data_IF_653481846896
#
_entry.id   IF_653481846896
#
_cell.length_a   1.000
_cell.length_b   1.000
_cell.length_c   1.000
_cell.angle_alpha   90.00
_cell.angle_beta   90.00
_cell.angle_gamma   90.00
#
_symmetry.space_group_name_H-M   'P 1'
#
loop_
_entity.id
_entity.type
_entity.pdbx_description
1 polymer ?
#
# COMPACT_ATOMS: atom_id res chain seq x y z
N UNK A 1 44.33 19.00 -83.13
CA UNK A 1 44.88 18.00 -82.82
C UNK A 1 45.59 18.65 -81.26
N UNK A 2 44.44 18.76 -80.22
CA UNK A 2 44.24 19.45 -79.13
C UNK A 2 43.85 18.62 -77.92
N UNK A 3 45.30 18.01 -76.92
CA UNK A 3 45.03 17.53 -75.66
C UNK A 3 44.69 18.33 -74.83
N UNK A 4 43.21 17.76 -74.33
CA UNK A 4 42.81 18.59 -72.97
C UNK A 4 43.66 18.01 -71.88
N UNK A 5 43.69 18.56 -71.00
CA UNK A 5 44.73 18.02 -69.50
C UNK A 5 43.67 18.17 -69.26
N UNK A 6 43.63 16.74 -68.58
CA UNK A 6 42.67 16.46 -66.96
C UNK A 6 43.48 17.29 -65.94
N UNK A 7 42.44 18.06 -64.96
CA UNK A 7 42.78 18.15 -63.82
C UNK A 7 42.27 17.46 -62.37
N UNK A 8 43.72 17.16 -61.56
CA UNK A 8 43.75 16.32 -60.42
C UNK A 8 42.96 17.42 -59.57
N UNK A 9 41.54 17.59 -59.13
CA UNK A 9 41.30 18.27 -57.94
C UNK A 9 41.92 17.36 -56.46
N UNK A 10 42.82 17.86 -55.72
CA UNK A 10 43.03 17.75 -54.65
C UNK A 10 42.06 17.44 -53.49
N UNK A 11 41.71 16.05 -53.24
CA UNK A 11 40.99 15.84 -52.37
C UNK A 11 41.08 16.77 -50.78
N UNK A 12 39.72 17.28 -50.31
CA UNK A 12 39.66 18.02 -48.96
C UNK A 12 39.24 16.99 -48.04
N UNK A 13 40.41 17.21 -47.14
CA UNK A 13 40.32 15.73 -45.76
C UNK A 13 39.20 16.35 -45.37
N UNK A 14 38.34 15.20 -45.38
CA UNK A 14 36.61 14.85 -44.56
C UNK A 14 37.15 15.23 -43.17
N UNK A 15 36.28 16.10 -43.05
CA UNK A 15 36.11 16.38 -41.50
C UNK A 15 35.69 15.46 -40.07
N UNK A 16 36.42 15.01 -39.14
CA UNK A 16 36.73 13.67 -38.59
C UNK A 16 35.25 14.44 -37.51
N UNK A 17 34.18 13.99 -37.99
CA UNK A 17 33.23 13.95 -36.93
C UNK A 17 33.67 13.64 -35.59
N UNK A 18 33.37 14.39 -34.58
CA UNK A 18 33.82 14.73 -33.18
C UNK A 18 33.68 13.25 -32.53
N UNK A 19 34.46 12.53 -32.33
CA UNK A 19 34.26 11.38 -31.29
C UNK A 19 33.32 11.46 -30.60
N UNK A 20 31.82 11.15 -30.37
CA UNK A 20 30.54 11.13 -29.37
C UNK A 20 31.53 10.50 -28.72
N UNK A 21 31.62 11.09 -27.44
CA UNK A 21 32.04 11.05 -25.78
C UNK A 21 30.77 10.36 -25.25
N UNK A 22 30.57 8.68 -25.43
CA UNK A 22 29.95 7.57 -24.71
C UNK A 22 29.46 7.87 -22.82
N UNK A 23 28.98 9.26 -22.47
CA UNK A 23 28.51 9.26 -21.41
C UNK A 23 27.38 8.31 -20.98
N UNK A 24 27.82 7.91 -20.04
CA UNK A 24 26.89 6.81 -19.41
C UNK A 24 25.55 7.56 -18.79
N UNK A 25 24.31 6.80 -19.57
CA UNK A 25 23.46 7.53 -18.96
C UNK A 25 22.95 7.81 -17.19
N UNK A 26 22.75 9.19 -17.09
CA UNK A 26 22.49 9.10 -16.09
C UNK A 26 21.16 8.42 -15.24
N UNK A 27 21.52 7.38 -14.01
CA UNK A 27 20.40 6.38 -13.81
C UNK A 27 19.74 6.14 -12.65
N UNK A 28 18.38 6.69 -12.84
CA UNK A 28 17.13 7.07 -11.44
C UNK A 28 16.48 5.93 -11.41
N UNK A 29 16.77 5.02 -10.16
CA UNK A 29 16.24 4.24 -9.32
C UNK A 29 15.16 4.28 -8.54
N UNK A 30 14.32 4.14 -8.28
CA UNK A 30 12.68 3.90 -8.31
C UNK A 30 12.47 2.68 -6.74
N UNK A 31 12.18 2.32 -5.79
CA UNK A 31 12.61 1.47 -5.29
C UNK A 31 10.64 1.59 -4.26
N UNK A 32 9.73 0.52 -4.84
CA UNK A 32 8.49 0.73 -4.11
C UNK A 32 7.52 1.50 -5.32
N UNK A 33 6.68 0.49 -6.18
CA UNK A 33 5.39 1.28 -7.12
C UNK A 33 4.09 1.32 -6.39
N UNK A 34 4.13 1.69 -5.00
CA UNK A 34 3.04 2.41 -4.22
C UNK A 34 2.72 3.75 -4.55
N UNK A 35 2.03 4.56 -4.12
CA UNK A 35 1.38 5.17 -4.42
C UNK A 35 2.41 6.88 -5.00
N UNK A 36 3.54 7.13 -3.95
CA UNK A 36 4.58 7.78 -4.50
C UNK A 36 5.34 7.63 -5.70
N UNK A 37 5.61 6.35 -5.51
CA UNK A 37 6.81 5.63 -6.51
C UNK A 37 6.43 5.66 -7.91
N UNK A 38 5.14 4.74 -7.94
CA UNK A 38 4.24 5.11 -9.52
C UNK A 38 4.16 6.64 -10.38
N UNK A 39 3.94 7.31 -9.13
CA UNK A 39 3.66 8.67 -9.30
C UNK A 39 5.15 9.19 -10.16
N UNK A 40 5.79 9.44 -9.25
CA UNK A 40 6.75 9.36 -9.69
C UNK A 40 7.64 8.62 -10.78
N UNK A 41 7.59 7.66 -10.88
CA UNK A 41 7.95 6.62 -12.07
C UNK A 41 6.89 7.86 -13.39
N UNK A 42 5.25 7.74 -13.47
CA UNK A 42 4.56 8.15 -14.85
C UNK A 42 5.00 9.36 -15.11
N UNK A 43 5.57 10.09 -14.06
CA UNK A 43 5.93 11.28 -14.20
C UNK A 43 7.37 11.28 -14.92
N UNK A 44 8.05 10.46 -14.65
CA UNK A 44 9.91 10.36 -15.66
C UNK A 44 9.26 9.89 -16.92
N UNK A 45 8.56 8.66 -16.63
CA UNK A 45 8.00 8.10 -17.92
C UNK A 45 7.85 8.81 -19.44
N UNK A 46 7.30 10.14 -18.56
CA UNK A 46 6.89 11.09 -20.20
C UNK A 46 8.06 12.45 -20.14
N UNK A 47 9.07 11.83 -19.56
CA UNK A 47 9.83 13.40 -19.42
C UNK A 47 11.35 12.36 -19.32
N UNK A 48 12.20 12.49 -18.36
CA UNK A 48 13.57 11.81 -18.29
C UNK A 48 13.84 10.39 -19.12
N UNK A 49 13.24 9.80 -18.67
CA UNK A 49 12.87 8.44 -19.70
C UNK A 49 13.06 8.55 -20.97
N UNK A 50 12.58 9.62 -21.41
CA UNK A 50 12.63 9.70 -22.96
C UNK A 50 13.85 9.84 -23.67
N UNK A 51 15.04 10.70 -22.80
CA UNK A 51 16.22 11.23 -22.63
C UNK A 51 16.67 9.99 -23.08
N UNK A 52 17.82 9.76 -24.32
CA UNK A 52 18.79 9.10 -24.54
C UNK A 52 20.22 8.55 -23.20
N UNK A 53 20.21 9.69 -22.72
CA UNK A 53 21.40 9.96 -22.15
C UNK A 53 20.77 9.93 -19.97
N UNK A 54 19.25 9.31 -20.02
CA UNK A 54 18.94 8.80 -18.81
C UNK A 54 18.34 7.64 -18.70
N UNK A 55 18.60 6.61 -17.88
CA UNK A 55 17.72 5.50 -17.59
C UNK A 55 16.98 5.86 -16.20
N UNK A 56 16.14 5.31 -16.36
CA UNK A 56 14.94 5.15 -14.98
C UNK A 56 14.35 3.93 -15.03
N UNK A 57 14.41 3.44 -13.53
CA UNK A 57 14.19 2.22 -13.37
C UNK A 57 13.28 1.86 -11.98
N UNK A 58 12.20 1.24 -12.14
CA UNK A 58 11.26 1.35 -11.07
C UNK A 58 11.37 -0.66 -10.99
N UNK A 59 11.29 -0.62 -9.44
CA UNK A 59 11.28 -1.77 -9.18
C UNK A 59 10.57 -2.14 -7.60
N UNK A 60 9.81 -3.13 -8.26
CA UNK A 60 8.56 -3.42 -6.86
C UNK A 60 8.44 -4.64 -6.97
N UNK A 61 8.00 -5.37 -5.65
CA UNK A 61 7.44 -6.87 -5.74
C UNK A 61 6.72 -7.61 -6.49
N UNK A 62 5.43 -6.86 -6.13
CA UNK A 62 4.48 -6.56 -6.92
C UNK A 62 4.83 -6.04 -8.66
N UNK A 63 3.59 -6.78 -9.59
CA UNK A 63 3.43 -6.24 -11.13
C UNK A 63 2.25 -5.59 -11.25
N UNK A 64 2.04 -5.21 -9.92
CA UNK A 64 0.70 -4.18 -10.23
C UNK A 64 0.72 -2.98 -8.95
N UNK A 65 0.12 -2.10 -9.06
CA UNK A 65 0.01 -1.30 -8.12
C UNK A 65 -1.71 -1.25 -7.25
N UNK A 66 -1.53 -1.23 -6.05
CA UNK A 66 -2.87 -1.68 -5.75
C UNK A 66 -3.52 -0.48 -4.75
N UNK A 67 -4.98 -0.53 -5.28
CA UNK A 67 -5.73 0.88 -4.49
C UNK A 67 -5.92 0.44 -3.22
N UNK A 68 -5.49 0.84 -2.19
CA UNK A 68 -5.59 0.46 -1.12
C UNK A 68 -6.98 1.24 -0.30
N UNK A 69 -7.21 2.13 -0.54
CA UNK A 69 -8.26 2.70 0.01
C UNK A 69 -9.95 1.94 -0.23
N UNK A 70 -9.83 0.78 -0.92
CA UNK A 70 -11.21 0.30 -1.52
C UNK A 70 -10.50 -1.17 -0.89
N UNK A 71 -9.42 -1.58 -0.48
CA UNK A 71 -9.04 -2.89 0.37
C UNK A 71 -10.09 -3.33 1.26
N UNK A 72 -10.60 -2.64 1.47
CA UNK A 72 -12.14 -3.32 2.46
C UNK A 72 -13.46 -4.05 1.97
N UNK A 73 -13.41 -3.34 0.83
CA UNK A 73 -14.62 -3.70 -0.09
C UNK A 73 -14.37 -5.07 -0.72
N UNK A 74 -12.97 -5.67 -1.09
CA UNK A 74 -12.63 -6.60 -1.39
C UNK A 74 -12.63 -7.73 -0.17
N UNK A 75 -12.07 -7.47 0.82
CA UNK A 75 -12.44 -8.36 2.17
C UNK A 75 -13.63 -8.94 2.38
N UNK A 76 -14.81 -7.76 2.10
CA UNK A 76 -16.11 -7.49 2.59
C UNK A 76 -16.71 -8.95 1.20
N UNK A 77 -15.98 -9.10 0.30
CA UNK A 77 -16.82 -9.23 -1.09
C UNK A 77 -17.88 -8.15 -1.84
N UNK A 78 -17.04 -7.07 -1.57
CA UNK A 78 -18.21 -5.87 -2.10
C UNK A 78 -16.85 -5.61 -4.36
N UNK A 79 -16.20 -6.16 -3.94
CA UNK A 79 -15.37 -6.19 -5.18
C UNK A 79 -14.94 -7.13 -5.35
N UNK A 80 -14.46 -7.52 -6.81
CA UNK A 80 -13.68 -8.05 -7.20
C UNK A 80 -11.76 -7.81 -7.09
N UNK A 81 -10.97 -8.76 -6.68
CA UNK A 81 -9.70 -8.27 -6.03
C UNK A 81 -9.10 -7.55 -7.22
N UNK A 82 -9.28 -8.09 -8.77
CA UNK A 82 -8.41 -7.21 -9.54
C UNK A 82 -9.22 -6.72 -10.19
N UNK A 83 -10.31 -5.68 -9.31
CA UNK A 83 -11.18 -4.48 -9.41
C UNK A 83 -9.92 -3.14 -8.82
N UNK A 84 -9.37 -3.75 -8.42
CA UNK A 84 -8.42 -2.32 -7.25
C UNK A 84 -6.96 -2.44 -7.61
N UNK A 85 -6.54 -3.61 -8.51
CA UNK A 85 -5.23 -3.78 -9.02
C UNK A 85 -5.17 -2.97 -10.44
N UNK A 86 -3.69 -2.31 -10.75
CA UNK A 86 -3.29 -1.68 -11.95
C UNK A 86 -2.16 -2.64 -12.29
N UNK A 87 -1.66 -2.61 -13.47
CA UNK A 87 -0.70 -3.57 -13.86
C UNK A 87 0.26 -2.63 -14.50
N UNK A 88 1.06 -2.47 -13.44
CA UNK A 88 2.57 -1.45 -13.99
C UNK A 88 2.98 -1.44 -15.22
N UNK A 89 3.36 -2.71 -16.26
CA UNK A 89 3.55 -2.56 -17.40
C UNK A 89 2.89 -2.02 -17.73
N UNK A 90 1.20 -1.92 -17.61
CA UNK A 90 0.28 -0.85 -18.69
C UNK A 90 0.11 0.63 -18.68
N UNK A 91 0.74 0.78 -17.26
CA UNK A 91 0.94 2.16 -17.11
C UNK A 91 2.54 3.07 -17.72
N UNK A 92 3.30 2.16 -18.06
CA UNK A 92 4.82 2.65 -17.78
C UNK A 92 5.11 2.13 -19.30
N UNK A 93 5.97 3.26 -20.06
CA UNK A 93 6.66 2.92 -21.66
C UNK A 93 7.83 3.33 -21.63
N UNK A 94 8.17 3.79 -20.80
CA UNK A 94 9.72 3.95 -21.49
C UNK A 94 10.78 4.19 -19.40
N UNK A 95 10.24 3.60 -18.74
CA UNK A 95 10.64 3.37 -17.39
C UNK A 95 10.50 1.74 -17.63
N UNK A 96 12.01 1.20 -17.15
CA UNK A 96 12.42 -0.30 -17.08
C UNK A 96 11.65 -0.64 -15.75
N UNK A 97 10.43 -1.37 -15.58
CA UNK A 97 10.28 -1.45 -14.80
C UNK A 97 10.50 -3.72 -14.52
N UNK A 98 11.46 -3.31 -13.39
CA UNK A 98 11.10 -5.02 -12.65
C UNK A 98 10.79 -5.65 -11.48
N UNK A 99 10.14 -6.69 -11.85
CA UNK A 99 9.51 -7.32 -10.80
C UNK A 99 10.33 -7.98 -9.54
N UNK A 100 11.05 -7.52 -8.61
CA UNK A 100 11.99 -7.61 -8.10
C UNK A 100 11.77 -7.85 -6.13
N UNK A 101 12.46 -8.51 -5.63
CA UNK A 101 12.60 -7.90 -3.94
C UNK A 101 13.34 -7.19 -3.78
N UNK A 102 13.45 -5.56 -3.20
CA UNK A 102 14.78 -5.38 -2.83
C UNK A 102 15.41 -6.01 -1.59
N UNK A 103 16.41 -6.67 -1.55
CA UNK A 103 17.50 -7.01 -0.35
C UNK A 103 18.36 -6.63 0.52
N UNK A 104 19.45 -5.35 -0.87
CA UNK A 104 20.32 -4.24 0.39
C UNK A 104 20.28 -3.46 -0.37
N UNK A 105 20.02 -2.34 0.26
CA UNK A 105 20.84 -0.85 -0.35
C UNK A 105 22.26 -0.41 0.28
N UNK A 106 22.55 -0.32 -0.55
CA UNK A 106 24.22 0.46 -0.43
C UNK A 106 24.37 1.92 -0.82
N UNK A 107 23.96 2.96 -0.03
CA UNK A 107 23.81 4.14 -0.19
C UNK A 107 25.28 4.64 -0.39
N UNK A 108 26.45 4.92 0.10
CA UNK A 108 28.08 5.05 0.17
C UNK A 108 28.33 4.15 -1.51
N UNK A 109 27.99 2.99 -1.96
CA UNK A 109 28.83 2.28 -3.00
C UNK A 109 27.58 2.64 -4.10
N UNK A 110 26.56 3.57 -3.94
CA UNK A 110 25.43 3.77 -5.21
C UNK A 110 25.03 2.47 -5.46
N UNK A 111 24.43 1.56 -5.07
CA UNK A 111 24.17 0.03 -5.72
C UNK A 111 22.94 -0.32 -4.52
N UNK A 112 21.55 -0.79 -5.30
CA UNK A 112 20.72 -2.03 -5.07
C UNK A 112 21.18 -2.90 -5.12
N UNK A 113 20.91 -4.46 -4.36
CA UNK A 113 20.97 -5.57 -4.68
C UNK A 113 19.20 -5.76 -4.53
N UNK A 114 18.83 -6.19 -5.88
CA UNK A 114 17.59 -7.10 -6.10
C UNK A 114 17.41 -8.69 -6.41
N UNK A 115 16.22 -9.22 -5.57
CA UNK A 115 15.62 -10.72 -5.56
C UNK A 115 15.30 -10.74 -6.81
N UNK A 116 15.00 -11.74 -7.94
CA UNK A 116 13.97 -11.67 -8.95
C UNK A 116 13.84 -13.17 -9.71
N UNK A 117 13.45 -13.47 -10.48
CA UNK A 117 12.87 -14.65 -11.21
C UNK A 117 12.75 -16.19 -10.78
N UNK A 118 12.76 -17.28 -11.51
CA UNK A 118 12.47 -18.65 -11.35
C UNK A 118 13.45 -19.11 -12.15
N UNK A 119 14.78 -19.66 -12.05
CA UNK A 119 15.33 -19.48 -10.43
C UNK A 119 15.30 -18.35 -9.63
N UNK A 120 14.97 -17.84 -8.71
CA UNK A 120 15.68 -17.05 -7.99
C UNK A 120 17.02 -16.50 -8.18
N UNK A 121 17.61 -15.38 -8.56
CA UNK A 121 18.67 -14.47 -8.67
C UNK A 121 18.41 -13.39 -8.14
N UNK A 122 19.82 -12.80 -7.47
CA UNK A 122 20.19 -11.48 -6.85
C UNK A 122 20.96 -10.40 -8.14
N UNK A 123 20.59 -9.57 -8.61
CA UNK A 123 21.21 -8.44 -9.62
C UNK A 123 21.75 -7.60 -8.66
N UNK A 124 23.03 -6.69 -8.47
CA UNK A 124 22.86 -5.53 -8.41
C UNK A 124 22.85 -4.29 -9.84
N UNK A 125 21.88 -3.21 -8.85
CA UNK A 125 21.49 -2.06 -9.48
C UNK A 125 22.42 -0.99 -9.22
N UNK A 126 23.20 -0.12 -9.86
CA UNK A 126 23.44 1.00 -9.80
C UNK A 126 23.10 2.26 -10.15
N UNK A 127 22.70 3.14 -9.21
CA UNK A 127 22.10 4.61 -9.32
C UNK A 127 23.13 5.56 -9.23
N UNK A 128 22.45 6.54 -10.07
CA UNK A 128 22.86 8.12 -9.66
C UNK A 128 22.29 9.06 -9.01
N UNK A 129 20.40 8.51 -9.10
CA UNK A 129 19.35 9.12 -8.21
C UNK A 129 18.78 7.90 -7.65
N UNK A 130 18.33 7.77 -6.25
CA UNK A 130 17.69 6.58 -5.67
C UNK A 130 16.69 7.24 -5.26
N UNK A 131 15.22 6.87 -5.55
CA UNK A 131 14.07 7.21 -4.86
C UNK A 131 13.62 6.63 -3.62
N UNK A 132 13.74 6.65 -2.58
CA UNK A 132 13.33 5.20 -1.38
C UNK A 132 11.40 5.36 -1.67
N UNK A 133 10.74 5.21 -2.00
CA UNK A 133 9.09 4.74 -1.87
C UNK A 133 8.51 3.21 -1.43
N UNK A 134 9.58 2.75 -0.70
CA UNK A 134 9.27 1.59 -0.06
C UNK A 134 7.70 1.77 1.16
N UNK A 135 7.33 2.45 1.13
CA UNK A 135 5.77 2.77 2.04
C UNK A 135 6.23 2.39 3.14
N UNK A 136 5.18 1.55 3.95
CA UNK A 136 5.05 1.02 5.39
C UNK A 136 4.61 -0.45 5.69
N UNK A 137 5.40 -1.01 6.38
CA UNK A 137 4.68 -2.23 6.90
C UNK A 137 3.95 -2.22 8.49
N UNK A 138 2.96 -3.51 8.44
CA UNK A 138 2.56 -3.50 9.47
C UNK A 138 2.77 -3.67 10.80
N UNK A 139 3.09 -2.81 11.74
CA UNK A 139 3.67 -2.74 13.26
C UNK A 139 3.23 -3.50 13.98
N UNK A 140 3.40 -5.22 14.29
CA UNK A 140 3.17 -5.56 15.64
C UNK A 140 4.18 -5.12 16.58
N UNK A 141 3.50 -5.17 17.95
CA UNK A 141 4.19 -5.30 19.47
C UNK A 141 4.95 -6.30 19.80
N UNK A 142 4.81 -7.76 19.70
CA UNK A 142 4.81 -8.81 19.93
C UNK A 142 5.04 -10.09 18.53
N UNK A 143 5.86 -10.66 18.90
CA UNK A 143 5.71 -11.99 17.75
C UNK A 143 4.44 -12.90 17.66
N UNK A 144 4.61 -13.39 19.03
CA UNK A 144 2.68 -14.10 19.30
C UNK A 144 1.94 -13.52 18.61
N UNK A 145 1.47 -11.98 18.62
CA UNK A 145 0.26 -11.62 18.21
C UNK A 145 0.87 -11.59 17.06
N UNK A 146 1.46 -11.42 15.91
CA UNK A 146 2.06 -11.09 14.49
C UNK A 146 2.07 -12.86 13.85
N UNK A 147 2.26 -13.73 14.31
CA UNK A 147 1.96 -14.93 14.00
C UNK A 147 0.53 -15.82 13.96
N UNK A 148 -0.25 -15.19 14.79
CA UNK A 148 -2.04 -15.09 14.75
C UNK A 148 -2.47 -14.32 14.20
N UNK A 149 -2.58 -13.24 14.26
CA UNK A 149 -3.33 -12.21 14.08
C UNK A 149 -3.49 -11.83 12.66
N UNK A 150 -5.03 -11.46 11.72
CA UNK A 150 -4.79 -11.06 10.32
C UNK A 150 -4.56 -9.59 10.31
N UNK A 151 -3.94 -9.09 8.87
CA UNK A 151 -3.25 -8.07 9.19
C UNK A 151 -4.05 -7.87 7.46
N UNK A 152 -4.23 -5.94 7.08
CA UNK A 152 -5.08 -5.40 6.49
C UNK A 152 -3.97 -4.69 5.47
N UNK A 153 -3.00 -4.93 4.82
CA UNK A 153 -1.86 -3.95 4.31
C UNK A 153 -2.18 -4.53 2.52
N UNK A 154 -1.82 -5.70 2.37
CA UNK A 154 -2.03 -6.23 0.72
C UNK A 154 -3.48 -6.81 0.69
N UNK A 155 -3.26 -7.24 -1.02
CA UNK A 155 -4.18 -8.02 -1.56
C UNK A 155 -4.49 -9.15 -1.06
N UNK A 156 -3.27 -9.87 -0.60
CA UNK A 156 -3.59 -10.88 -0.11
C UNK A 156 -4.46 -11.21 1.57
N UNK A 157 -4.02 -10.19 1.97
CA UNK A 157 -4.65 -9.65 3.68
C UNK A 157 -6.00 -9.77 3.52
N UNK A 158 -6.38 -8.86 2.21
CA UNK A 158 -7.91 -8.95 2.04
C UNK A 158 -8.23 -9.77 1.66
N UNK A 159 -7.84 -10.74 0.84
CA UNK A 159 -8.48 -12.04 0.50
C UNK A 159 -8.78 -13.00 1.05
N UNK A 160 -6.95 -13.62 2.32
CA UNK A 160 -7.53 -14.06 3.71
C UNK A 160 -8.05 -13.54 4.63
N UNK A 161 -8.75 -12.66 4.73
CA UNK A 161 -9.62 -11.84 5.68
C UNK A 161 -11.19 -12.81 5.00
N UNK A 162 -11.52 -12.02 4.13
CA UNK A 162 -12.45 -12.84 3.09
C UNK A 162 -12.60 -14.41 3.30
N UNK A 163 -11.58 -14.89 2.96
CA UNK A 163 -11.43 -16.62 3.62
C UNK A 163 -11.79 -17.27 4.21
N UNK A 164 -11.08 -16.54 5.66
CA UNK A 164 -10.80 -16.52 7.11
C UNK A 164 -12.29 -16.13 7.61
N UNK A 165 -13.33 -15.35 6.83
CA UNK A 165 -14.54 -15.26 7.65
C UNK A 165 -15.61 -16.23 7.03
N UNK A 166 -15.70 -16.74 6.05
CA UNK A 166 -16.32 -17.72 5.36
C UNK A 166 -15.52 -19.10 5.91
N UNK A 167 -14.58 -19.84 6.38
CA UNK A 167 -14.31 -20.89 6.66
C UNK A 167 -14.79 -20.90 8.56
N UNK A 168 -14.88 -19.50 8.91
CA UNK A 168 -15.28 -19.90 10.52
C UNK A 168 -16.60 -19.98 10.20
N UNK A 169 -17.29 -19.07 9.20
CA UNK A 169 -18.32 -19.69 9.82
C UNK A 169 -19.02 -20.96 9.08
N UNK A 170 -18.33 -21.89 8.06
CA UNK A 170 -18.73 -23.25 7.89
C UNK A 170 -17.88 -24.50 8.77
N UNK A 171 -17.10 -23.42 9.84
CA UNK A 171 -16.77 -24.39 10.81
C UNK A 171 -17.65 -24.64 12.23
N UNK A 172 -18.25 -22.97 11.99
CA UNK A 172 -19.53 -23.01 12.91
C UNK A 172 -20.38 -23.57 13.40
N UNK A 173 -20.62 -23.77 12.29
CA UNK A 173 -22.04 -24.78 11.20
C UNK A 173 -22.05 -26.07 11.82
N UNK A 174 -20.97 -26.27 11.81
CA UNK A 174 -20.40 -28.42 11.90
C UNK A 174 -19.78 -28.46 13.37
N UNK A 175 -19.42 -27.24 14.18
CA UNK A 175 -19.42 -27.36 15.74
C UNK A 175 -19.98 -27.54 16.63
N UNK A 176 -19.94 -28.76 17.40
CA UNK A 176 -21.07 -28.67 18.72
C UNK A 176 -20.95 -28.34 20.00
N UNK A 177 -19.38 -27.73 20.54
CA UNK A 177 -18.97 -27.15 21.72
C UNK A 177 -19.88 -26.11 21.43
N UNK A 178 -20.50 -25.52 21.84
CA UNK A 178 -21.04 -24.05 22.20
C UNK A 178 -19.88 -22.84 22.45
N UNK A 179 -18.70 -23.28 23.48
CA UNK A 179 -17.58 -22.33 23.51
C UNK A 179 -16.66 -22.29 22.49
N UNK A 180 -16.60 -23.60 21.87
CA UNK A 180 -15.71 -23.00 20.57
C UNK A 180 -16.70 -22.35 19.51
N UNK A 181 -17.41 -22.81 19.66
CA UNK A 181 -19.02 -21.96 18.58
C UNK A 181 -19.19 -20.28 18.80
N UNK A 182 -18.89 -20.60 19.73
CA UNK A 182 -18.95 -18.76 20.23
C UNK A 182 -17.48 -17.69 19.78
N UNK A 183 -16.41 -18.99 20.16
CA UNK A 183 -14.93 -18.44 20.10
C UNK A 183 -14.81 -17.90 18.47
N UNK A 184 -15.34 -19.21 17.49
CA UNK A 184 -14.90 -18.85 15.89
C UNK A 184 -15.67 -17.90 15.68
N UNK A 185 -16.87 -17.52 16.13
CA UNK A 185 -18.03 -16.23 15.65
C UNK A 185 -18.07 -15.25 16.65
N UNK A 186 -16.43 -14.85 17.30
CA UNK A 186 -16.16 -13.58 18.10
C UNK A 186 -14.80 -12.86 17.07
N UNK A 187 -15.02 -12.10 16.47
CA UNK A 187 -13.98 -11.19 16.03
C UNK A 187 -13.66 -9.87 16.47
N UNK A 188 -12.63 -9.21 16.69
CA UNK A 188 -11.60 -8.70 17.21
C UNK A 188 -10.95 -7.84 16.13
N UNK A 189 -11.01 -6.17 16.03
CA UNK A 189 -10.30 -5.29 15.16
C UNK A 189 -9.82 -4.68 16.04
N UNK A 190 -8.39 -4.50 16.32
CA UNK A 190 -7.25 -3.54 16.55
C UNK A 190 -6.96 -2.24 15.90
N UNK A 191 -7.55 -1.19 16.72
CA UNK A 191 -7.30 0.47 15.27
C UNK A 191 -8.70 0.93 15.02
N UNK A 192 -9.07 2.24 15.86
CA UNK A 192 -9.46 2.80 15.05
C UNK A 192 -9.94 4.03 14.46
N UNK A 193 -8.62 3.98 13.27
CA UNK A 193 -8.42 4.67 12.34
C UNK A 193 -9.34 4.20 11.53
N UNK A 194 -8.62 4.93 10.38
CA UNK A 194 -9.86 4.56 8.70
C UNK A 194 -9.05 3.30 8.32
N UNK A 195 -7.75 2.32 8.63
CA UNK A 195 -8.23 1.13 7.77
C UNK A 195 -9.24 0.11 9.12
N UNK A 196 -8.88 0.30 10.49
CA UNK A 196 -9.81 -0.44 11.25
C UNK A 196 -11.89 0.21 11.17
N UNK A 197 -11.98 0.77 10.98
CA UNK A 197 -13.41 1.39 11.09
C UNK A 197 -14.11 1.06 9.42
N UNK A 198 -13.34 0.85 8.36
CA UNK A 198 -13.94 0.62 7.10
C UNK A 198 -13.59 -0.91 7.60
N UNK A 199 -13.00 -1.62 7.33
CA UNK A 199 -12.40 -2.91 7.28
C UNK A 199 -13.87 -3.21 8.26
N UNK A 200 -13.80 -3.10 9.62
CA UNK A 200 -15.05 -3.52 10.64
C UNK A 200 -16.72 -3.50 10.23
N UNK A 201 -16.28 -2.26 9.89
CA UNK A 201 -18.03 -1.88 9.08
C UNK A 201 -18.20 -2.89 7.95
N UNK A 202 -17.65 -2.87 7.09
CA UNK A 202 -17.72 -4.08 5.54
C UNK A 202 -17.51 -5.45 6.20
N UNK A 203 -16.71 -5.53 6.93
CA UNK A 203 -16.50 -7.22 7.61
C UNK A 203 -18.17 -7.58 8.15
N UNK A 204 -18.51 -6.70 9.58
CA UNK A 204 -19.59 -7.03 9.88
C UNK A 204 -21.16 -6.92 9.05
N UNK A 205 -21.06 -5.95 7.92
CA UNK A 205 -22.29 -6.24 7.42
C UNK A 205 -21.96 -7.70 6.74
N UNK A 206 -20.98 -8.13 6.05
CA UNK A 206 -20.53 -8.97 4.83
C UNK A 206 -20.95 -10.47 6.10
N UNK A 207 -20.74 -10.63 7.45
CA UNK A 207 -20.82 -11.72 7.88
C UNK A 207 -22.50 -11.96 8.44
N UNK A 208 -22.88 -10.25 8.94
CA UNK A 208 -24.38 -10.85 9.12
C UNK A 208 -25.21 -10.59 8.19
N UNK A 209 -24.80 -10.54 6.93
CA UNK A 209 -25.73 -10.67 5.26
C UNK A 209 -25.38 -12.69 5.34
N UNK A 210 -23.97 -12.68 4.94
CA UNK A 210 -23.34 -14.19 5.02
C UNK A 210 -24.21 -15.30 5.93
N UNK A 211 -24.51 -14.85 7.51
CA UNK A 211 -24.70 -16.64 8.50
C UNK A 211 -26.48 -16.44 7.86
N UNK A 212 -27.29 -15.86 6.93
CA UNK A 212 -28.40 -15.70 6.64
C UNK A 212 -28.13 -17.17 6.00
N UNK A 213 -27.48 -17.74 5.37
CA UNK A 213 -27.23 -18.78 4.41
C UNK A 213 -26.83 -20.15 5.42
N UNK A 214 -26.57 -19.82 6.38
CA UNK A 214 -26.36 -21.18 7.79
C UNK A 214 -27.29 -21.13 8.74
N UNK A 215 -28.39 -21.94 8.24
CA UNK A 215 -29.82 -22.13 8.87
C UNK A 215 -29.49 -22.73 10.79
N UNK A 216 -28.17 -23.08 10.99
CA UNK A 216 -27.95 -23.51 11.73
C UNK A 216 -27.54 -22.69 12.78
N UNK A 217 -27.02 -21.60 12.35
CA UNK A 217 -26.69 -20.55 13.08
C UNK A 217 -27.49 -19.21 13.70
N UNK A 218 -27.45 -19.67 14.72
CA UNK A 218 -28.08 -17.66 14.99
C UNK A 218 -27.13 -16.53 14.99
N UNK A 219 -27.50 -15.36 14.39
CA UNK A 219 -26.88 -14.16 14.04
C UNK A 219 -26.86 -13.35 15.56
N UNK A 220 -27.49 -14.12 17.05
CA UNK A 220 -26.74 -13.71 17.90
C UNK A 220 -25.46 -13.82 18.58
N UNK A 221 -25.10 -14.85 18.36
CA UNK A 221 -23.89 -15.42 18.51
C UNK A 221 -22.57 -14.86 17.83
N UNK A 222 -22.60 -14.02 17.07
CA UNK A 222 -21.91 -12.97 16.37
C UNK A 222 -21.43 -12.07 17.36
N UNK A 223 -20.00 -12.32 17.72
CA UNK A 223 -19.87 -10.73 17.90
C UNK A 223 -18.98 -10.43 17.45
N UNK A 224 -18.90 -8.43 16.65
CA UNK A 224 -17.61 -8.01 16.38
C UNK A 224 -17.73 -6.91 16.95
N UNK A 225 -16.19 -6.66 17.54
CA UNK A 225 -15.65 -5.75 18.37
C UNK A 225 -14.41 -5.07 18.06
N UNK A 226 -14.78 -3.28 17.96
CA UNK A 226 -13.22 -2.78 17.71
C UNK A 226 -12.68 -2.40 19.27
N UNK A 227 -11.44 -2.88 19.22
CA UNK A 227 -11.16 -1.67 20.13
C UNK A 227 -10.04 -1.45 19.68
N UNK A 228 -9.72 0.33 20.87
CA UNK A 228 -9.02 1.73 20.21
C UNK A 228 -8.67 2.27 21.43
N UNK A 229 -7.41 2.27 21.96
CA UNK A 229 -6.54 3.09 22.99
C UNK A 229 -6.93 5.12 23.01
N UNK A 230 -7.49 5.03 21.87
CA UNK A 230 -8.16 6.84 21.45
C UNK A 230 -9.22 6.84 22.52
N UNK A 231 -9.67 8.13 22.73
CA UNK A 231 -11.07 8.70 23.28
C UNK A 231 -11.57 8.88 21.91
N UNK A 232 -11.30 8.85 20.78
CA UNK A 232 -12.56 8.73 19.35
C UNK A 232 -11.72 8.33 18.13
N UNK A 233 -13.00 7.41 17.70
CA UNK A 233 -12.35 6.68 16.85
C UNK A 233 -11.90 7.59 15.32
N UNK A 234 -11.39 7.52 14.23
CA UNK A 234 -10.90 8.11 13.53
C UNK A 234 -10.34 10.07 14.09
N UNK A 235 -9.58 9.92 14.63
CA UNK A 235 -8.32 11.06 15.19
C UNK A 235 -8.31 11.97 13.87
N UNK A 236 -8.34 11.76 12.93
CA UNK A 236 -8.11 12.66 11.66
C UNK A 236 -9.01 13.30 11.56
N UNK A 237 -10.29 12.92 11.83
CA UNK A 237 -11.59 13.81 11.94
C UNK A 237 -11.97 14.89 12.98
N UNK A 238 -12.97 15.64 12.59
CA UNK A 238 -13.51 16.21 13.76
C UNK A 238 -13.73 15.46 14.85
N UNK A 239 -14.23 15.88 15.95
CA UNK A 239 -14.77 14.73 17.32
C UNK A 239 -15.76 14.18 16.87
N UNK A 240 -16.80 15.60 16.57
CA UNK A 240 -17.94 15.02 15.94
C UNK A 240 -18.42 14.00 15.11
N UNK A 241 -17.37 14.05 14.38
CA UNK A 241 -17.47 13.16 13.26
C UNK A 241 -17.23 11.79 13.79
N UNK A 242 -15.86 11.57 14.60
CA UNK A 242 -15.69 10.90 14.93
C UNK A 242 -16.53 9.61 16.40
N UNK A 243 -17.61 11.02 16.98
CA UNK A 243 -18.52 10.20 18.28
C UNK A 243 -19.73 9.69 16.73
N UNK A 244 -20.41 10.61 15.65
CA UNK A 244 -21.09 10.10 14.64
C UNK A 244 -20.53 8.44 14.29
N UNK A 245 -19.21 8.12 14.18
CA UNK A 245 -18.71 7.13 13.70
C UNK A 245 -19.19 5.44 15.10
N UNK A 246 -18.74 6.34 15.67
CA UNK A 246 -18.89 5.26 16.72
C UNK A 246 -20.22 4.97 16.96
N UNK A 247 -20.86 6.15 17.20
CA UNK A 247 -23.20 5.33 17.05
C UNK A 247 -22.94 4.60 15.67
N UNK A 248 -22.46 4.91 15.34
CA UNK A 248 -23.12 4.23 13.22
C UNK A 248 -22.63 2.67 13.85
N UNK A 249 -21.25 2.51 14.31
CA UNK A 249 -20.62 0.98 14.59
C UNK A 249 -21.61 0.37 15.67
N UNK A 250 -21.66 1.17 16.58
CA UNK A 250 -22.16 0.61 17.87
C UNK A 250 -24.48 0.04 17.15
N UNK A 251 -24.96 0.75 16.52
CA UNK A 251 -26.13 0.86 16.16
C UNK A 251 -26.13 -0.57 15.25
N UNK A 252 -24.61 -0.21 14.52
CA UNK A 252 -24.33 -1.88 13.12
C UNK A 252 -24.60 -3.08 14.47
N UNK A 253 -24.32 -3.08 15.36
CA UNK A 253 -24.38 -4.01 16.81
C UNK A 253 -22.74 -4.52 16.75
N UNK A 254 -22.07 -3.47 16.39
CA UNK A 254 -20.54 -4.00 17.21
C UNK A 254 -20.02 -2.89 18.45
N UNK A 255 -19.38 -4.06 19.15
CA UNK A 255 -18.92 -3.76 20.63
C UNK A 255 -17.65 -2.86 20.40
N UNK A 256 -18.08 -1.47 20.60
CA UNK A 256 -16.87 -0.49 20.43
C UNK A 256 -16.74 0.05 21.81
N UNK A 257 -14.98 -0.20 21.87
CA UNK A 257 -14.29 0.15 23.63
C UNK A 257 -13.12 0.65 23.22
N UNK A 258 -13.36 1.99 23.16
CA UNK A 258 -12.34 2.96 23.50
C UNK A 258 -11.40 2.89 24.31
N UNK A 259 -10.41 3.55 24.40
CA UNK A 259 -9.36 3.75 25.97
C UNK A 259 -9.02 2.63 26.19
N UNK A 260 -8.79 1.95 25.24
CA UNK A 260 -8.79 0.14 25.42
C UNK A 260 -7.74 -0.31 24.10
N UNK A 261 -6.21 -0.96 24.69
CA UNK A 261 -5.69 -1.65 23.60
C UNK A 261 -5.70 -2.84 24.11
N UNK A 262 -5.34 -3.74 22.60
CA UNK A 262 -4.72 -5.31 22.66
C UNK A 262 -3.25 -5.07 22.97
N UNK A 263 -2.97 -6.09 24.01
CA UNK A 263 -1.83 -6.32 24.39
C UNK A 263 -1.01 -7.57 23.60
N UNK A 264 -1.80 -8.05 23.37
CA UNK A 264 -1.46 -9.96 23.10
C UNK A 264 -2.73 -10.39 22.12
N UNK A 265 -2.36 -11.85 21.28
CA UNK A 265 -3.20 -12.58 20.96
C UNK A 265 -2.54 -13.81 20.40
N UNK A 266 -2.77 -14.82 21.38
CA UNK A 266 -2.15 -16.30 20.79
C UNK A 266 -2.79 -17.11 19.74
N UNK A 267 -4.28 -16.64 19.22
CA UNK A 267 -4.99 -17.40 18.45
C UNK A 267 -6.01 -17.94 19.27
N UNK A 268 -6.17 -17.87 20.34
CA UNK A 268 -7.58 -17.94 20.97
C UNK A 268 -8.45 -17.09 21.86
N UNK A 269 -7.73 -16.00 22.43
CA UNK A 269 -7.39 -15.25 23.38
C UNK A 269 -6.94 -13.50 23.04
N UNK A 270 -7.75 -12.56 23.25
CA UNK A 270 -7.42 -11.61 22.88
C UNK A 270 -6.63 -10.83 24.16
N UNK A 271 -5.88 -10.52 24.81
CA UNK A 271 -5.69 -9.66 26.17
C UNK A 271 -5.74 -8.46 26.19
N UNK A 272 -6.20 -7.41 26.58
CA UNK A 272 -6.45 -5.83 26.44
C UNK A 272 -5.72 -5.50 27.78
N UNK A 273 -5.61 -4.30 27.57
CA UNK A 273 -5.48 -3.53 28.78
C UNK A 273 -6.04 -1.97 28.40
N UNK A 274 -6.98 -1.19 29.57
CA UNK A 274 -7.54 -1.91 30.39
C UNK A 274 -8.73 -3.12 30.06
N UNK A 275 -8.81 -3.57 30.71
CA UNK A 275 -9.69 -4.80 30.54
C UNK A 275 -9.86 -6.28 30.90
N UNK A 276 -10.74 -7.11 31.23
CA UNK A 276 -11.26 -8.88 30.61
C UNK A 276 -10.84 -9.08 29.49
N UNK A 277 -10.09 -10.17 29.43
CA UNK A 277 -9.61 -11.25 27.97
C UNK A 277 -10.59 -10.91 27.69
N UNK A 278 -10.42 -11.31 25.95
CA UNK A 278 -11.76 -11.65 24.62
C UNK A 278 -11.28 -12.99 24.45
N UNK A 279 -12.05 -14.32 24.41
CA UNK A 279 -12.17 -15.67 23.81
C UNK A 279 -12.52 -15.35 22.45
N UNK A 280 -11.79 -15.21 21.50
CA UNK A 280 -11.84 -14.71 20.16
C UNK A 280 -11.06 -16.17 18.67
N UNK A 281 -11.93 -16.10 17.98
CA UNK A 281 -11.64 -17.01 16.57
C UNK A 281 -10.46 -16.11 16.16
N UNK A 282 -10.44 -14.87 15.69
CA UNK A 282 -10.04 -13.92 14.88
C UNK A 282 -9.63 -12.88 15.11
N UNK A 283 -8.39 -11.78 15.12
CA UNK A 283 -7.91 -10.74 15.49
C UNK A 283 -7.70 -10.02 13.98
N UNK A 284 -8.20 -9.15 13.92
CA UNK A 284 -7.73 -8.14 12.79
C UNK A 284 -6.58 -6.98 13.43
N UNK A 285 -5.62 -6.71 13.11
CA UNK A 285 -4.61 -6.08 13.55
C UNK A 285 -4.32 -4.71 12.41
N UNK A 286 -4.93 -3.53 12.80
CA UNK A 286 -4.58 -2.04 11.79
C UNK A 286 -4.24 -1.29 12.93
N UNK A 287 -3.31 -1.79 14.10
CA UNK A 287 -3.39 -0.72 14.98
C UNK A 287 -1.29 -0.45 14.78
N UNK A 288 -1.25 0.24 13.49
CA UNK A 288 -0.13 1.06 13.56
C UNK A 288 0.68 0.60 12.15
N UNK A 289 1.36 1.07 11.49
CA UNK A 289 2.29 0.76 10.68
C UNK A 289 3.85 2.02 10.92
N UNK A 290 4.86 1.28 9.90
CA UNK A 290 6.20 1.67 10.34
C UNK A 290 6.55 1.52 9.25
N UNK A 291 8.00 2.09 8.56
CA UNK A 291 8.68 2.02 7.36
C UNK A 291 9.14 0.78 7.69
N UNK A 292 8.91 0.01 6.82
CA UNK A 292 9.99 -1.54 6.31
C UNK A 292 11.09 -1.49 6.91
N UNK A 293 11.82 -2.42 7.78
CA UNK A 293 13.32 -3.11 8.31
C UNK A 293 14.44 -2.44 7.51
N UNK A 294 13.92 -2.57 6.09
CA UNK A 294 15.27 -1.72 5.06
C UNK A 294 15.34 -0.32 4.87
N UNK A 295 14.17 0.42 5.53
CA UNK A 295 14.09 1.61 5.93
C UNK A 295 14.84 2.02 6.94
N UNK A 296 14.31 1.61 8.21
CA UNK A 296 15.14 1.56 9.12
C UNK A 296 16.49 1.28 9.83
N UNK A 297 17.34 0.20 8.65
CA UNK A 297 18.39 -0.36 8.91
C UNK A 297 19.71 0.64 7.89
N UNK A 298 18.83 1.56 7.27
CA UNK A 298 19.71 2.77 6.36
C UNK A 298 20.21 3.55 7.25
N UNK A 299 21.48 3.77 7.32
CA UNK A 299 22.84 5.19 7.81
C UNK A 299 22.11 6.04 7.60
N UNK A 300 20.95 6.69 7.53
CA UNK A 300 19.95 8.15 7.79
C UNK A 300 19.83 8.89 8.76
N UNK A 301 19.43 10.06 9.03
CA UNK A 301 18.97 10.53 10.43
C UNK A 301 16.93 10.23 10.28
N UNK A 302 16.47 9.51 10.85
CA UNK A 302 15.36 9.27 11.16
C UNK A 302 14.65 10.09 12.19
N UNK A 303 13.31 10.33 12.26
CA UNK A 303 12.51 10.81 13.42
C UNK A 303 11.20 9.70 13.28
N UNK A 304 10.82 9.11 14.29
CA UNK A 304 9.87 8.26 14.35
C UNK A 304 9.78 7.17 13.65
N UNK A 305 11.19 6.71 13.00
CA UNK A 305 11.64 5.34 12.06
C UNK A 305 11.49 6.14 11.25
N UNK A 306 11.12 7.24 10.60
CA UNK A 306 10.87 8.26 9.00
C UNK A 306 12.25 8.49 9.03
N UNK A 307 12.45 8.49 7.25
CA UNK A 307 14.23 9.20 7.34
C UNK A 307 13.79 10.83 7.14
N UNK A 308 14.46 11.77 7.46
CA UNK A 308 14.25 13.18 7.73
C UNK A 308 14.91 13.50 6.39
N UNK A 309 14.19 14.18 5.13
CA UNK A 309 14.11 15.04 4.66
C UNK A 309 14.53 16.38 4.60
N UNK A 310 15.03 17.40 3.27
CA UNK A 310 14.59 18.60 3.38
C UNK A 310 13.05 19.09 2.58
N UNK A 311 12.43 19.99 2.70
CA UNK A 311 11.77 20.27 2.17
C UNK A 311 11.35 20.18 0.65
N UNK A 312 12.23 19.94 -0.28
CA UNK A 312 12.16 19.48 -1.56
C UNK A 312 12.22 17.69 -1.69
N UNK A 313 12.34 17.13 -0.77
CA UNK A 313 12.14 15.43 0.05
C UNK A 313 13.37 14.84 -0.60
N UNK A 314 14.88 15.81 -0.49
CA UNK A 314 16.30 14.96 -0.66
C UNK A 314 16.62 14.80 0.61
N UNK A 315 17.49 14.04 0.85
CA UNK A 315 18.32 13.13 1.93
C UNK A 315 19.53 14.59 2.03
N UNK A 316 19.64 15.35 3.61
CA UNK A 316 20.52 16.49 3.46
C UNK A 316 21.72 15.80 3.85
N UNK A 317 21.90 14.01 4.29
CA UNK A 317 23.17 13.21 4.23
C UNK A 317 23.56 13.00 2.61
N UNK A 318 23.00 12.66 2.41
CA UNK A 318 23.54 11.71 0.97
C UNK A 318 22.55 12.24 -0.36
N UNK A 319 23.12 13.41 -1.63
CA UNK A 319 23.02 14.00 -2.37
C UNK A 319 22.81 12.97 -3.45
N UNK A 320 21.52 13.32 -4.14
CA UNK A 320 20.75 12.06 -5.27
C UNK A 320 20.22 11.51 -4.40
N UNK A 321 19.85 11.33 -3.09
CA UNK A 321 18.80 10.32 -2.64
C UNK A 321 17.68 11.18 -2.02
N UNK A 322 16.34 10.28 -2.20
CA UNK A 322 15.28 11.14 -2.24
C UNK A 322 14.25 10.25 -1.81
N UNK A 323 13.21 10.84 -0.49
CA UNK A 323 12.36 9.96 0.31
C UNK A 323 11.29 10.30 0.31
N UNK A 324 10.04 9.73 0.28
CA UNK A 324 8.41 10.13 0.35
C UNK A 324 7.75 8.93 0.59
N UNK A 325 6.18 9.27 0.70
CA UNK A 325 5.12 8.57 1.16
C UNK A 325 5.50 8.39 2.93
N UNK A 326 4.88 7.18 3.33
CA UNK A 326 4.88 6.86 4.57
C UNK A 326 6.86 6.44 5.29
N UNK A 327 7.84 6.61 4.40
CA UNK A 327 9.15 6.01 4.49
C UNK A 327 9.84 7.56 5.10
N UNK A 328 9.36 8.69 4.81
CA UNK A 328 10.01 9.69 4.59
C UNK A 328 9.23 10.69 5.85
N UNK A 329 10.43 11.77 6.90
CA UNK A 329 9.56 12.19 7.30
C UNK A 329 9.81 14.06 6.83
N UNK A 330 8.51 14.55 6.08
CA UNK A 330 8.95 15.59 5.19
C UNK A 330 8.32 16.84 6.08
N UNK A 331 8.84 18.00 6.97
CA UNK A 331 8.26 19.04 7.04
C UNK A 331 7.02 19.72 6.54
N UNK A 332 6.26 20.20 7.33
CA UNK A 332 4.50 20.36 6.69
C UNK A 332 5.04 22.09 7.16
N UNK A 333 5.04 22.73 6.09
CA UNK A 333 4.96 24.24 6.33
C UNK A 333 3.79 24.89 6.80
N UNK A 334 2.49 23.84 7.36
CA UNK A 334 1.00 24.40 7.37
C UNK A 334 1.19 24.06 9.22
N UNK A 335 2.24 23.32 9.36
CA UNK A 335 1.95 22.38 10.61
C UNK A 335 3.14 22.88 10.96
N UNK A 336 3.62 24.16 11.83
CA UNK A 336 4.50 24.29 12.68
C UNK A 336 5.78 22.96 12.19
N UNK A 337 5.81 22.60 11.26
CA UNK A 337 7.59 21.79 10.91
C UNK A 337 6.84 20.11 10.84
N UNK A 338 5.57 19.81 11.39
CA UNK A 338 5.23 18.33 11.83
C UNK A 338 5.22 18.08 10.34
N UNK A 339 5.73 16.48 10.18
CA UNK A 339 5.75 15.77 9.70
C UNK A 339 4.21 15.40 9.32
N UNK A 340 4.26 15.18 7.58
CA UNK A 340 2.93 15.29 6.58
C UNK A 340 2.35 14.20 7.22
N UNK A 341 1.07 13.97 7.22
CA UNK A 341 0.91 12.29 7.46
C UNK A 341 0.89 11.58 5.98
N UNK A 342 0.99 10.15 6.55
CA UNK A 342 1.35 8.83 5.72
C UNK A 342 -0.23 8.81 5.35
N UNK A 343 -0.66 9.23 4.38
CA UNK A 343 -1.91 9.21 3.07
C UNK A 343 -1.67 8.99 1.75
N UNK A 344 -1.99 8.22 0.83
CA UNK A 344 -2.09 8.10 -0.16
C UNK A 344 -2.17 9.12 -1.20
N UNK A 345 -3.13 10.13 -0.52
CA UNK A 345 -3.33 11.63 -0.79
C UNK A 345 -1.86 12.48 -1.45
N UNK A 346 -1.38 12.20 -0.27
CA UNK A 346 0.07 13.30 0.05
C UNK A 346 1.20 12.43 -0.57
N UNK A 347 1.13 11.04 -1.12
CA UNK A 347 2.21 10.11 -1.14
C UNK A 347 2.26 10.86 -2.88
N UNK A 348 0.96 10.39 -3.82
CA UNK A 348 0.77 10.91 -4.86
C UNK A 348 0.81 12.36 -5.61
N UNK A 349 1.10 13.45 -4.30
CA UNK A 349 1.40 14.60 -4.97
C UNK A 349 3.14 14.47 -4.58
N UNK A 350 3.47 14.10 -3.53
CA UNK A 350 5.05 14.00 -3.42
C UNK A 350 5.47 13.18 -4.40
N UNK A 351 5.35 11.94 -5.22
CA UNK A 351 6.00 11.59 -6.21
C UNK A 351 5.93 12.43 -7.55
N UNK A 352 4.77 13.07 -7.51
CA UNK A 352 4.51 13.72 -8.25
C UNK A 352 5.69 15.34 -8.79
N UNK A 353 5.54 16.17 -7.66
CA UNK A 353 6.64 16.98 -7.00
C UNK A 353 7.90 16.58 -6.98
N UNK A 354 8.61 15.42 -6.21
CA UNK A 354 9.89 14.62 -6.51
C UNK A 354 10.50 14.46 -7.18
N UNK A 355 9.86 13.67 -8.65
CA UNK A 355 10.27 13.75 -9.83
C UNK A 355 10.31 14.88 -10.45
N UNK A 356 9.67 16.07 -10.43
CA UNK A 356 10.12 17.21 -10.75
C UNK A 356 11.18 18.00 -10.63
N UNK A 357 11.88 17.60 -9.52
CA UNK A 357 13.17 17.74 -8.24
C UNK A 357 14.62 17.26 -8.76
N UNK A 358 14.21 15.80 -9.26
CA UNK A 358 14.79 15.27 -10.13
C UNK A 358 15.22 15.57 -11.52
N UNK A 359 14.11 15.83 -12.20
CA UNK A 359 14.07 16.77 -13.66
C UNK A 359 14.59 17.86 -13.45
N UNK A 360 14.85 19.04 -12.52
CA UNK A 360 15.66 20.32 -12.11
C UNK A 360 16.81 20.08 -11.87
N UNK A 361 17.38 19.11 -10.84
CA UNK A 361 18.52 18.86 -10.68
C UNK A 361 19.68 18.24 -12.40
N UNK A 362 18.82 17.38 -13.13
CA UNK A 362 19.31 16.46 -14.19
C UNK A 362 19.46 17.52 -15.07
N UNK A 363 18.59 18.40 -15.36
CA UNK A 363 18.51 19.05 -16.59
C UNK A 363 19.18 20.48 -16.08
N UNK A 364 19.24 21.37 -15.20
CA UNK A 364 19.60 22.03 -14.87
C UNK A 364 19.32 23.22 -15.61
N UNK A 365 19.65 24.77 -15.75
CA UNK A 365 19.15 25.71 -16.25
C UNK A 365 18.53 26.84 -15.14
N UNK A 366 17.31 27.10 -15.90
CA UNK A 366 16.80 27.87 -15.23
C UNK A 366 15.49 27.06 -13.92
N UNK A 367 15.77 25.47 -14.06
CA UNK A 367 14.90 24.93 -13.59
C UNK A 367 15.14 25.04 -12.14
N UNK A 368 14.29 25.11 -11.08
CA UNK A 368 14.69 25.40 -9.37
C UNK A 368 14.17 24.55 -8.77
N UNK A 369 14.51 23.34 -7.96
CA UNK A 369 13.83 22.78 -6.95
C UNK A 369 12.75 23.50 -6.27
N UNK A 370 11.27 22.95 -6.11
CA UNK A 370 10.42 23.52 -5.21
C UNK A 370 10.44 22.31 -4.07
N UNK A 371 9.97 23.39 -2.70
CA UNK A 371 9.60 22.33 -1.68
C UNK A 371 8.50 21.92 -1.93
N UNK A 372 7.85 20.42 -1.31
CA UNK A 372 6.54 20.25 -1.32
C UNK A 372 5.62 20.79 -0.36
N UNK A 373 4.84 21.13 -0.78
CA UNK A 373 3.42 21.95 -0.24
C UNK A 373 2.23 21.68 -0.39
N UNK A 374 1.25 21.15 0.30
CA UNK A 374 -0.37 20.66 0.37
C UNK A 374 -0.63 20.30 1.50
N UNK A 375 -2.00 20.97 1.10
CA UNK A 375 -3.23 21.61 2.06
C UNK A 375 -4.09 20.32 2.24
N UNK A 376 -4.45 19.49 3.52
CA UNK A 376 -5.39 18.55 2.85
C UNK A 376 -6.66 19.18 2.57
N UNK A 377 -7.27 18.92 1.44
CA UNK A 377 -8.70 19.21 1.15
C UNK A 377 -9.75 18.57 1.73
N UNK A 378 -9.89 17.51 2.25
CA UNK A 378 -10.45 16.67 2.90
C UNK A 378 -10.05 15.25 2.90
N UNK A 379 -11.11 14.52 3.62
CA UNK A 379 -11.27 12.95 4.30
C UNK A 379 -12.30 12.84 4.00
N UNK A 380 -12.02 11.16 3.66
CA UNK A 380 -13.37 10.49 3.75
C UNK A 380 -13.48 8.89 4.53
N UNK A 381 -14.62 8.64 5.65
CA UNK A 381 -14.21 6.84 5.48
C UNK A 381 -15.71 6.73 5.22
N UNK A 382 -15.96 5.16 4.68
CA UNK A 382 -16.66 4.19 4.71
C UNK A 382 -16.99 3.72 5.81
N UNK A 383 -18.41 3.64 6.62
CA UNK A 383 -18.46 3.38 8.27
C UNK A 383 -19.23 2.08 8.26
N UNK A 384 -19.21 1.28 6.72
CA UNK A 384 -20.29 0.20 6.30
C UNK A 384 -21.05 0.69 5.35
N UNK A 385 -22.14 -0.27 5.06
CA UNK A 385 -23.12 -0.56 3.63
C UNK A 385 -24.21 0.90 4.44
N UNK A 386 -24.08 1.77 2.86
CA UNK A 386 -24.86 2.85 3.41
C UNK A 386 -24.53 4.50 4.32
N UNK A 387 -23.05 4.03 4.81
CA UNK A 387 -23.16 5.01 5.87
C UNK A 387 -21.63 5.42 5.86
N UNK A 388 -21.42 6.69 5.82
CA UNK A 388 -20.22 7.51 5.64
C UNK A 388 -19.66 8.63 6.32
N UNK A 389 -18.85 8.78 6.62
CA UNK A 389 -17.88 9.89 7.43
C UNK A 389 -17.10 11.02 6.20
N UNK A 390 -17.45 12.18 5.78
CA UNK A 390 -16.58 13.61 5.62
C UNK A 390 -16.44 14.69 5.88
N UNK A 391 -15.53 14.80 5.74
CA UNK A 391 -14.38 16.55 6.55
C UNK A 391 -14.21 16.92 4.90
N UNK A 392 -14.45 17.97 4.24
CA UNK A 392 -14.12 18.35 3.17
C UNK A 392 -14.54 20.27 3.27
N UNK A 393 -13.42 20.98 3.31
CA UNK A 393 -13.00 22.40 2.98
C UNK A 393 -13.57 23.10 3.54
N UNK A 394 -13.22 22.25 5.42
CA UNK A 394 -13.94 22.45 6.93
C UNK A 394 -15.33 21.68 6.86
N UNK A 395 -16.05 21.63 6.67
CA UNK A 395 -17.52 21.09 6.64
C UNK A 395 -17.26 19.27 6.68
N UNK A 396 -18.35 19.00 7.85
CA UNK A 396 -18.61 18.09 7.87
C UNK A 396 -19.27 17.44 7.40
N UNK A 397 -19.81 16.07 6.72
CA UNK A 397 -20.91 15.05 6.30
C UNK A 397 -20.83 13.75 6.81
N UNK A 398 -22.10 13.02 6.85
CA UNK A 398 -22.29 12.02 7.70
C UNK A 398 -23.18 11.31 6.80
N UNK A 399 -23.70 10.00 6.93
CA UNK A 399 -24.46 9.38 6.48
C UNK A 399 -24.53 8.66 5.24
N UNK A 400 -26.10 8.52 4.15
CA UNK A 400 -25.64 8.61 3.08
C UNK A 400 -24.93 9.17 2.03
N UNK A 401 -25.05 11.04 2.54
CA UNK A 401 -24.42 11.46 1.19
C UNK A 401 -22.79 11.48 1.55
N UNK A 402 -22.40 11.00 2.66
CA UNK A 402 -20.81 11.11 2.74
C UNK A 402 -20.99 9.89 1.99
N UNK A 403 -21.13 8.45 2.13
CA UNK A 403 -20.86 7.45 1.51
C UNK A 403 -21.28 7.18 0.09
N UNK A 404 -22.06 8.62 -0.44
CA UNK A 404 -22.12 8.51 -1.83
C UNK A 404 -20.59 9.42 -2.53
N UNK A 405 -20.25 10.56 -1.69
CA UNK A 405 -19.16 11.05 -1.75
C UNK A 405 -18.14 10.18 -1.84
N UNK A 406 -17.92 9.74 -0.66
CA UNK A 406 -17.03 8.50 -0.61
C UNK A 406 -17.02 7.34 -1.82
N UNK A 407 -17.77 6.47 -2.34
CA UNK A 407 -17.46 6.27 -3.55
C UNK A 407 -17.29 6.84 -4.73
N UNK A 408 -18.13 8.37 -4.98
CA UNK A 408 -17.77 8.70 -6.29
C UNK A 408 -16.46 9.26 -6.21
N UNK A 409 -15.67 9.82 -4.95
CA UNK A 409 -14.35 10.03 -5.05
C UNK A 409 -13.37 9.69 -5.40
N UNK A 410 -13.67 8.01 -4.52
CA UNK A 410 -12.91 6.56 -4.67
C UNK A 410 -12.61 6.60 -6.48
N UNK A 411 -14.14 5.90 -6.77
CA UNK A 411 -14.00 5.59 -8.36
C UNK A 411 -13.64 6.49 -9.26
N UNK A 412 -13.13 8.04 -8.96
CA UNK A 412 -12.77 8.88 -9.86
C UNK A 412 -11.49 8.85 -9.75
N UNK A 413 -10.80 8.58 -8.60
CA UNK A 413 -9.01 8.21 -8.61
C UNK A 413 -8.67 6.94 -8.99
N UNK A 414 -9.26 6.55 -8.82
CA UNK A 414 -8.75 4.97 -9.71
C UNK A 414 -7.85 4.98 -11.15
N UNK A 415 -6.77 4.80 -11.19
CA UNK A 415 -5.86 4.99 -12.48
C UNK A 415 -6.28 5.18 -13.72
N UNK A 416 -7.52 3.89 -14.11
CA UNK A 416 -7.98 3.18 -15.05
C UNK A 416 -9.40 3.50 -15.71
N UNK A 417 -9.94 3.77 -16.53
CA UNK A 417 -11.24 4.04 -16.96
C UNK A 417 -11.89 2.93 -16.66
N UNK A 418 -11.41 1.68 -17.12
CA UNK A 418 -11.79 0.13 -17.67
C UNK A 418 -12.24 -0.42 -16.17
N UNK A 419 -11.44 0.57 -15.47
CA UNK A 419 -11.45 -0.14 -13.74
C UNK A 419 -12.59 0.40 -13.09
N UNK A 420 -12.53 1.59 -13.67
CA UNK A 420 -13.75 2.76 -13.20
C UNK A 420 -15.31 1.80 -13.45
N UNK A 421 -15.27 1.85 -14.84
CA UNK A 421 -16.23 1.10 -15.08
C UNK A 421 -16.54 0.56 -14.58
N UNK A 422 -16.15 -1.07 -14.40
CA UNK A 422 -16.19 -2.28 -13.55
C UNK A 422 -16.40 -2.07 -12.40
N UNK A 423 -16.10 -1.27 -11.70
CA UNK A 423 -16.29 -0.91 -9.81
C UNK A 423 -17.71 -0.48 -9.97
N UNK A 424 -17.80 0.47 -10.95
CA UNK A 424 -19.06 1.49 -10.81
C UNK A 424 -20.42 0.24 -11.12
N UNK A 425 -20.17 -0.68 -11.75
CA UNK A 425 -21.00 -2.20 -12.82
C UNK A 425 -21.20 -2.80 -11.56
N UNK A 426 -20.01 -3.37 -10.49
CA UNK A 426 -20.11 -4.27 -9.58
C UNK A 426 -21.28 -3.29 -8.51
N UNK A 427 -20.37 -2.41 -7.74
CA UNK A 427 -21.12 -1.47 -7.25
C UNK A 427 -23.21 -1.44 -7.19
N UNK A 428 -23.45 -1.69 -8.60
CA UNK A 428 -24.84 -1.66 -8.92
C UNK A 428 -25.36 -3.57 -9.12
N UNK A 429 -25.16 -3.94 -9.08
CA UNK A 429 -25.02 -5.39 -8.92
C UNK A 429 -25.05 -5.94 -7.54
N UNK A 430 -24.10 -5.35 -6.55
CA UNK A 430 -24.87 -5.59 -5.10
C UNK A 430 -26.04 -4.38 -4.44
N UNK A 431 -26.33 -3.62 -5.32
CA UNK A 431 -27.59 -3.40 -4.95
C UNK A 431 -28.90 -4.33 -4.85
N UNK A 432 -28.94 -5.29 -5.98
CA UNK A 432 -29.87 -6.31 -6.64
C UNK A 432 -29.69 -7.46 -5.80
N UNK A 433 -27.98 -7.95 -5.73
CA UNK A 433 -28.12 -9.43 -5.85
C UNK A 433 -26.86 -9.39 -4.19
N UNK A 434 -27.28 -10.77 -3.42
CA UNK A 434 -26.43 -11.26 -2.54
C UNK A 434 -24.57 -11.25 -2.75
N UNK A 435 -24.12 -10.73 -1.79
CA UNK A 435 -22.71 -10.73 -1.45
C UNK A 435 -22.48 -12.34 -2.00
N UNK A 436 -21.28 -13.04 -2.55
CA UNK A 436 -20.60 -13.91 -3.43
C UNK A 436 -20.28 -14.97 -2.03
N UNK A 437 -20.49 -15.79 -1.10
CA UNK A 437 -19.64 -16.75 -0.82
C UNK A 437 -18.70 -17.86 -0.97
N UNK A 438 -18.46 -17.45 -1.95
CA UNK A 438 -17.47 -18.62 -2.57
C UNK A 438 -15.87 -18.70 -1.66
N UNK A 439 -15.62 -19.45 -0.67
CA UNK A 439 -13.67 -19.40 -0.61
C UNK A 439 -13.04 -20.03 -1.96
N UNK A 440 -12.48 -18.79 -2.19
CA UNK A 440 -11.47 -19.35 -3.74
C UNK A 440 -10.46 -20.13 -2.98
N UNK A 441 -9.37 -19.81 -1.97
CA UNK A 441 -8.48 -20.09 -1.49
C UNK A 441 -8.86 -21.02 -0.20
N UNK A 442 -8.90 -22.70 -0.44
CA UNK A 442 -8.80 -23.34 1.20
C UNK A 442 -7.63 -23.15 2.07
N UNK A 443 -7.28 -23.15 3.42
CA UNK A 443 -6.02 -22.63 4.16
C UNK A 443 -5.05 -23.59 3.75
N UNK A 444 -5.55 -24.75 3.45
CA UNK A 444 -4.54 -26.53 2.81
C UNK A 444 -3.42 -25.22 1.18
N UNK A 445 -4.76 -24.86 0.78
CA UNK A 445 -3.68 -24.40 -0.30
C UNK A 445 -3.11 -23.17 -0.26
N UNK A 446 -3.56 -22.85 0.50
CA UNK A 446 -2.32 -21.49 1.34
C UNK A 446 -0.78 -21.77 2.06
N UNK A 447 -0.87 -23.08 2.61
CA UNK A 447 -0.18 -23.70 2.90
C UNK A 447 1.06 -24.48 1.95
N UNK A 448 0.13 -25.39 1.08
CA UNK A 448 0.17 -25.49 -0.14
C UNK A 448 1.66 -24.68 -0.77
N UNK A 449 0.49 -23.77 -1.58
CA UNK A 449 1.63 -22.35 -1.59
C UNK A 449 2.90 -22.36 -1.19
N UNK A 450 2.68 -21.86 0.25
CA UNK A 450 3.78 -21.38 0.80
C UNK A 450 4.71 -22.39 0.95
N UNK A 451 4.72 -24.04 1.09
CA UNK A 451 5.00 -24.82 1.10
C UNK A 451 6.43 -25.21 -0.08
N UNK A 452 5.65 -24.69 -1.23
CA UNK A 452 6.40 -24.96 -2.25
C UNK A 452 7.62 -23.91 -2.34
N UNK A 453 7.58 -22.77 -1.89
CA UNK A 453 8.41 -21.29 -1.51
C UNK A 453 9.15 -21.66 -0.59
N UNK A 454 9.51 -22.39 0.77
CA UNK A 454 10.23 -23.02 1.78
C UNK A 454 11.13 -24.15 1.02
N UNK A 455 10.89 -25.01 -0.09
CA UNK A 455 11.47 -26.01 -0.79
C UNK A 455 12.36 -25.71 -1.84
N UNK A 456 12.09 -24.78 -2.27
CA UNK A 456 12.54 -23.98 -2.93
C UNK A 456 14.22 -23.00 -2.60
N UNK A 457 14.17 -22.79 -1.58
CA UNK A 457 14.75 -22.24 -0.41
C UNK A 457 15.83 -22.76 0.37
N UNK A 458 15.20 -24.23 0.33
CA UNK A 458 15.85 -25.31 1.41
C UNK A 458 16.98 -25.91 0.30
N UNK A 459 16.51 -26.23 -1.19
CA UNK A 459 17.39 -26.58 -1.77
C UNK A 459 18.55 -26.07 -2.19
N UNK A 460 18.46 -24.64 -2.10
CA UNK A 460 19.57 -23.62 -2.54
C UNK A 460 20.45 -23.60 -1.51
N UNK A 461 19.82 -23.72 -0.03
CA UNK A 461 20.73 -23.86 1.04
C UNK A 461 21.76 -25.02 1.24
N UNK A 462 21.00 -26.43 0.58
CA UNK A 462 22.04 -27.78 0.49
C UNK A 462 22.84 -27.50 -0.90
N UNK A 463 23.05 -26.70 -1.89
CA UNK A 463 23.65 -26.74 -2.93
C UNK A 463 25.08 -25.66 -2.72
N UNK A 464 24.66 -24.81 -2.24
CA UNK A 464 25.16 -23.66 -1.15
C UNK A 464 26.72 -24.12 -0.12
N UNK A 465 26.17 -25.00 0.42
CA UNK A 465 27.28 -25.96 1.78
C UNK A 465 27.67 -26.64 1.19
N UNK A 466 27.58 -27.36 -0.56
CA UNK A 466 28.20 -28.21 -0.90
C UNK A 466 29.39 -27.68 -2.09
N UNK A 467 29.41 -26.85 -2.05
CA UNK A 467 30.25 -25.86 -2.76
C UNK A 467 31.53 -25.04 -2.27
#
# INVERSE_FOLDING_TARGET
MQMEMMGIHPDRPRAMRPLTTFTMPTKILILGAGFGGLYAALRLDRTLARQPDCEVILVDKDNFTLFTPMLHEVAASDLDPSDIVNPIRKMLRHVTFYRAEVEKIDLHGRQVVIRFGLPVRDRTLAFDHLVLALGSSTRFFDDITRANAVQMKTLGDAMFLRNRMIAVLESATVEEDAAIRRRLLTFVVAGGGFAGVETIGAMNDFLRDAIKSYPTLDVNLLRVILVHPGNVLLPEFSKSLGQYTEVCLKNAGIDVRLKTKVKQFDGQKVELDPGEPIVAGTLLWTAGVAPPELIQDLPLKKEKGRIVVNGCMESEEIRGVWVLGDSAHIPNPHDDGKPYAATAQAAIRQGTVLAKNIEAVILGGNRKQKPFTYKVIGQLAAIGQRRGAAQLLGFNFSGLFAWFLWRTTYLAKLPRLEKKLRVAFGWTIDLIFSRDLVQVFTLDDVKRMASIGVRHQLVKDEKDSVG
#
